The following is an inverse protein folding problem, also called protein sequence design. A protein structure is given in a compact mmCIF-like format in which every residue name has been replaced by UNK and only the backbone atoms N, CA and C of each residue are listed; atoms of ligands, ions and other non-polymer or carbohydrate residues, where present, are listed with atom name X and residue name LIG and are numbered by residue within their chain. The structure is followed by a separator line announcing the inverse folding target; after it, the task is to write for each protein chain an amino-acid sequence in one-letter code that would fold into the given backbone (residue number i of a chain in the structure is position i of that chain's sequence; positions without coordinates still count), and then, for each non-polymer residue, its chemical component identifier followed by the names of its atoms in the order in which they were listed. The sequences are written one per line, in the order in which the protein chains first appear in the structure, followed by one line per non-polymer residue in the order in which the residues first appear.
data_IF_943799754690
#
_entry.id   IF_943799754690
#
_cell.length_a   1.000
_cell.length_b   1.000
_cell.length_c   1.000
_cell.angle_alpha   90.00
_cell.angle_beta   90.00
_cell.angle_gamma   90.00
#
_symmetry.space_group_name_H-M   'P 1'
#
loop_
_entity.id
_entity.type
_entity.pdbx_description
1 polymer ?
#
# COMPACT_ATOMS: atom_id res chain seq x y z
N UNK A 1 -9.49 -8.38 7.64
CA UNK A 1 -8.94 -7.10 7.41
C UNK A 1 -9.61 -6.45 9.14
N UNK A 2 -8.34 -5.61 9.51
CA UNK A 2 -8.58 -4.74 10.45
C UNK A 2 -8.33 -3.20 10.65
N UNK A 3 -8.26 -2.48 11.53
CA UNK A 3 -8.03 -0.82 11.28
C UNK A 3 -6.58 -1.33 11.60
N UNK A 4 -5.77 -1.69 11.99
CA UNK A 4 -4.11 -1.76 12.33
C UNK A 4 -3.63 -1.81 10.88
N UNK A 5 -3.90 -3.30 10.27
CA UNK A 5 -3.62 -3.91 8.45
C UNK A 5 -4.19 -2.64 7.74
N UNK A 6 -5.30 -2.40 7.81
CA UNK A 6 -5.54 -0.66 7.20
C UNK A 6 -4.30 0.79 7.07
N UNK A 7 -4.67 0.68 8.39
CA UNK A 7 -3.49 1.98 9.21
C UNK A 7 -2.14 1.60 8.17
N UNK A 8 -1.56 0.60 8.32
CA UNK A 8 -0.26 0.11 8.34
C UNK A 8 0.01 0.50 6.53
N UNK A 9 -1.09 -0.07 5.84
CA UNK A 9 -1.05 0.34 4.18
C UNK A 9 -0.86 1.96 4.23
N UNK A 10 -1.91 2.71 5.01
CA UNK A 10 -1.47 4.19 4.56
C UNK A 10 -0.36 4.65 4.84
N UNK A 11 -0.09 4.45 5.96
CA UNK A 11 0.69 4.98 6.48
C UNK A 11 2.10 4.48 5.38
N UNK A 12 2.35 3.13 4.98
CA UNK A 12 3.57 3.12 3.85
C UNK A 12 3.26 3.65 2.57
N UNK A 13 1.81 3.94 2.01
CA UNK A 13 1.82 4.71 0.62
C UNK A 13 1.51 6.08 1.41
N UNK A 14 2.11 7.10 2.46
CA UNK A 14 2.39 8.19 2.93
C UNK A 14 3.50 8.91 2.21
N UNK A 15 4.17 7.75 1.37
CA UNK A 15 5.84 8.14 1.04
C UNK A 15 5.49 8.66 -0.56
N UNK A 16 6.09 9.46 -1.11
CA UNK A 16 5.86 9.70 -2.04
C UNK A 16 6.43 8.85 -3.26
N UNK A 17 7.29 8.44 -2.77
CA UNK A 17 8.35 7.05 -3.32
C UNK A 17 7.42 5.90 -3.48
N UNK A 18 7.25 5.25 -2.71
CA UNK A 18 6.57 4.52 -1.79
C UNK A 18 5.29 4.25 -2.88
N UNK A 19 4.68 5.11 -2.82
CA UNK A 19 3.47 5.71 -4.10
C UNK A 19 3.87 5.48 -5.45
N UNK A 20 4.91 5.56 -5.59
CA UNK A 20 5.19 5.78 -7.20
C UNK A 20 5.81 4.49 -7.39
N UNK A 21 6.41 3.49 -6.47
CA UNK A 21 6.56 2.74 -6.50
C UNK A 21 5.66 1.25 -6.57
N UNK A 22 4.48 1.69 -5.91
CA UNK A 22 3.27 0.49 -6.02
C UNK A 22 2.76 0.88 -7.00
N UNK A 23 2.89 2.46 -7.55
CA UNK A 23 2.02 2.34 -9.35
C UNK A 23 2.62 1.69 -9.88
N UNK A 24 3.74 1.35 -9.79
CA UNK A 24 4.72 0.91 -10.79
C UNK A 24 4.42 -0.31 -11.02
N UNK A 25 4.35 -1.03 -10.14
CA UNK A 25 4.14 -2.35 -9.85
C UNK A 25 3.00 -2.76 -10.23
N UNK A 26 1.96 -2.14 -9.62
CA UNK A 26 0.38 -2.56 -9.99
C UNK A 26 0.30 -2.47 -12.01
N UNK A 27 0.95 -1.08 -12.28
CA UNK A 27 1.05 -1.01 -14.02
C UNK A 27 2.09 -2.76 -14.36
N UNK A 28 3.02 -2.98 -13.79
CA UNK A 28 3.85 -4.32 -14.28
C UNK A 28 2.70 -5.38 -14.49
N UNK A 29 1.76 -5.70 -13.22
CA UNK A 29 1.00 -6.97 -13.36
C UNK A 29 1.59 -7.64 -13.12
N UNK A 30 1.55 -9.00 -13.59
CA UNK A 30 1.65 -10.27 -12.57
C UNK A 30 3.59 -10.37 -13.31
N UNK A 31 3.75 -9.78 -14.41
CA UNK A 31 4.95 -10.00 -14.45
C UNK A 31 6.34 -9.90 -13.69
N UNK A 32 5.50 -8.62 -12.86
CA UNK A 32 6.57 -7.84 -12.05
C UNK A 32 7.90 -6.99 -12.57
N UNK A 33 8.73 -6.49 -11.60
CA UNK A 33 9.87 -5.80 -11.51
C UNK A 33 10.55 -7.01 -10.84
N UNK A 34 12.34 -6.84 -11.40
CA UNK A 34 13.08 -7.25 -10.16
C UNK A 34 14.02 -5.84 -9.30
N UNK A 35 14.60 -5.78 -8.52
CA UNK A 35 14.94 -4.61 -7.86
C UNK A 35 15.62 -4.32 -8.39
N UNK A 36 16.55 -4.65 -9.32
CA UNK A 36 17.22 -4.14 -10.34
C UNK A 36 17.03 -3.01 -11.28
N UNK A 37 15.61 -3.49 -11.65
CA UNK A 37 14.70 -2.42 -12.76
C UNK A 37 14.09 -1.85 -12.15
N UNK A 38 13.84 -1.75 -10.75
CA UNK A 38 13.08 -0.73 -9.68
C UNK A 38 13.63 0.27 -9.47
N UNK A 39 15.23 0.38 -9.43
CA UNK A 39 16.10 1.21 -8.83
C UNK A 39 16.54 2.03 -10.00
N UNK A 40 16.48 1.38 -10.98
CA UNK A 40 17.06 2.17 -12.03
C UNK A 40 15.38 3.01 -12.94
N UNK A 41 14.69 2.61 -12.68
CA UNK A 41 12.65 2.84 -13.09
C UNK A 41 13.09 4.44 -12.21
N UNK A 42 13.20 4.52 -11.00
CA UNK A 42 13.25 5.70 -9.66
C UNK A 42 14.25 5.95 -9.86
N UNK A 43 15.80 5.88 -10.23
CA UNK A 43 16.34 6.45 -10.19
C UNK A 43 16.97 6.65 -8.81
N UNK A 44 17.14 5.61 -7.76
CA UNK A 44 17.53 5.99 -6.03
C UNK A 44 18.69 4.59 -6.62
N UNK A 45 19.29 4.87 -5.16
CA UNK A 45 20.62 3.76 -4.80
C UNK A 45 19.76 2.56 -4.51
N UNK A 46 20.02 1.01 -4.65
CA UNK A 46 19.74 -0.16 -4.25
C UNK A 46 19.30 0.21 -2.64
N UNK A 47 20.56 0.63 -1.49
CA UNK A 47 20.33 0.72 -0.73
C UNK A 47 18.93 1.35 -0.01
N UNK A 48 18.44 2.18 -0.58
CA UNK A 48 17.80 3.46 -0.25
C UNK A 48 16.12 2.19 -1.19
N UNK A 49 16.28 1.93 -1.84
CA UNK A 49 15.25 0.74 -2.44
C UNK A 49 14.66 -0.32 -1.67
N UNK A 50 16.11 -1.02 -0.99
CA UNK A 50 15.52 -1.93 -0.17
C UNK A 50 14.65 -1.74 0.97
N UNK A 51 14.78 -0.43 1.48
CA UNK A 51 14.67 0.00 2.89
C UNK A 51 13.14 0.26 2.25
N UNK A 52 12.45 0.91 1.53
CA UNK A 52 11.30 1.08 0.86
C UNK A 52 10.48 -0.23 0.70
N UNK A 53 11.33 -1.04 -0.19
CA UNK A 53 10.62 -2.11 -0.30
C UNK A 53 10.09 -3.34 1.01
N UNK A 54 11.02 -3.31 1.91
CA UNK A 54 11.22 -3.97 2.89
C UNK A 54 9.90 -3.43 3.42
N UNK A 55 9.80 -1.69 3.72
CA UNK A 55 8.38 -1.19 4.58
C UNK A 55 7.47 -1.61 3.83
N UNK A 56 7.38 -1.91 2.53
CA UNK A 56 6.02 -2.23 1.66
C UNK A 56 5.65 -3.66 1.79
N UNK A 57 6.80 -4.70 2.23
CA UNK A 57 6.44 -5.65 2.45
C UNK A 57 5.85 -5.96 3.79
N UNK A 58 6.64 -5.20 4.62
CA UNK A 58 5.50 -5.40 6.07
C UNK A 58 4.42 -4.59 6.08
N UNK A 59 3.97 -4.17 5.14
CA UNK A 59 2.24 -3.37 5.40
C UNK A 59 1.64 -5.08 4.05
N UNK A 60 2.07 -5.83 3.72
CA UNK A 60 1.74 -6.44 2.65
C UNK A 60 1.66 -6.13 1.29
N UNK A 61 1.92 -4.52 0.96
CA UNK A 61 1.77 -4.11 -0.39
C UNK A 61 1.80 -5.13 -1.40
N UNK A 62 3.27 -5.18 -1.19
CA UNK A 62 3.85 -6.15 -2.66
C UNK A 62 4.17 -7.52 -2.35
N UNK A 63 4.69 -7.75 -2.83
CA UNK A 63 4.75 -9.87 -2.45
C UNK A 63 6.25 -10.12 -2.95
N UNK A 64 6.79 -10.82 -2.62
CA UNK A 64 8.73 -11.02 -3.29
C UNK A 64 8.81 -12.45 -3.35
N UNK A 65 9.35 -12.37 -4.78
CA UNK A 65 9.88 -14.31 -4.98
C UNK A 65 11.03 -14.23 -5.68
N UNK A 66 11.90 -15.16 -4.98
CA UNK A 66 13.19 -15.30 -5.89
C UNK A 66 13.33 -16.13 -6.55
N UNK A 67 14.04 -15.52 -7.60
CA UNK A 67 14.18 -16.48 -8.95
C UNK A 67 15.62 -16.05 -9.26
N UNK A 68 16.27 -17.28 -8.75
CA UNK A 68 17.73 -17.40 -9.17
C UNK A 68 18.35 -16.53 -8.28
N UNK A 69 19.42 -15.71 -8.77
CA UNK A 69 20.29 -14.68 -7.60
C UNK A 69 18.71 -12.97 -7.51
N UNK A 70 18.04 -12.97 -8.42
CA UNK A 70 16.99 -11.94 -8.37
C UNK A 70 15.84 -12.27 -7.66
N UNK A 71 15.21 -10.85 -7.00
CA UNK A 71 14.25 -10.94 -6.59
C UNK A 71 13.13 -10.15 -6.76
N UNK A 72 11.86 -10.65 -7.48
CA UNK A 72 11.05 -10.60 -7.97
C UNK A 72 9.87 -9.85 -7.42
N UNK A 73 9.39 -8.81 -7.34
CA UNK A 73 8.57 -7.94 -6.30
C UNK A 73 7.06 -7.81 -7.53
N UNK A 74 6.25 -7.69 -7.04
CA UNK A 74 4.45 -7.55 -7.65
C UNK A 74 3.77 -7.00 -6.40
N UNK A 75 2.76 -6.10 -6.93
CA UNK A 75 2.02 -5.18 -5.72
C UNK A 75 0.77 -6.24 -5.76
N UNK A 76 0.77 -6.09 -4.03
CA UNK A 76 -0.68 -7.11 -3.69
C UNK A 76 -1.72 -6.15 -4.31
N UNK A 77 -2.08 -6.32 -5.12
CA UNK A 77 -3.51 -5.75 -6.19
C UNK A 77 -4.93 -6.54 -4.85
N UNK A 78 -4.76 -7.47 -4.31
CA UNK A 78 -5.93 -7.89 -3.53
C UNK A 78 -6.08 -7.31 -2.13
N UNK A 79 -4.71 -7.26 -1.67
CA UNK A 79 -4.68 -6.88 -0.18
C UNK A 79 -5.28 -5.05 0.13
N UNK A 80 -5.08 -4.71 -1.12
CA UNK A 80 -4.95 -3.12 -1.65
C UNK A 80 -6.94 -3.11 -1.80
N UNK A 81 -7.07 -3.84 -2.42
CA UNK A 81 -8.56 -3.77 -2.59
C UNK A 81 -8.95 -4.07 -1.56
N UNK A 82 -9.36 -4.76 -0.42
CA UNK A 82 -9.38 -5.13 0.88
C UNK A 82 -9.67 -4.28 1.78
N UNK A 83 -8.11 -3.40 1.52
CA UNK A 83 -8.49 -2.17 2.57
C UNK A 83 -9.08 -1.69 2.40
N UNK A 84 -9.09 -1.04 0.47
CA UNK A 84 -10.33 0.00 0.27
C UNK A 84 -11.59 -0.65 0.69
N UNK A 85 -11.92 -1.93 0.41
CA UNK A 85 -13.22 -2.34 0.98
C UNK A 85 -13.54 -2.17 2.74
N UNK A 86 -12.34 -2.50 3.18
CA UNK A 86 -12.73 -2.58 4.67
C UNK A 86 -13.17 -0.67 5.24
N UNK A 87 -12.61 0.40 4.28
CA UNK A 87 -12.38 1.50 4.78
C UNK A 87 -13.91 2.03 4.86
N UNK A 88 -13.86 1.38 3.84
CA UNK A 88 -15.71 2.61 2.69
C UNK A 88 -16.61 1.23 3.84
N UNK A 89 -16.32 0.73 3.65
CA UNK A 89 -17.67 -0.46 4.68
C UNK A 89 -17.67 0.38 6.18
N UNK A 90 -16.43 0.49 6.61
CA UNK A 90 -16.50 0.75 8.01
C UNK A 90 -16.50 2.31 7.85
N UNK A 91 -16.40 3.20 7.20
CA UNK A 91 -17.59 4.59 7.12
C UNK A 91 -18.77 4.63 6.69
N UNK A 92 -19.05 3.85 6.07
CA UNK A 92 -20.73 3.66 5.67
C UNK A 92 -21.29 3.22 6.99
N UNK A 93 -21.00 1.92 7.86
CA UNK A 93 -21.71 1.49 8.64
C UNK A 93 -21.83 2.45 10.30
N UNK A 94 -20.12 2.55 10.25
CA UNK A 94 -20.39 3.95 11.44
C UNK A 94 -21.43 5.14 11.39
N UNK A 95 -21.43 5.50 10.31
CA UNK A 95 -22.51 7.01 9.70
C UNK A 95 -24.20 5.99 9.92
N UNK A 96 -23.92 4.88 9.39
CA UNK A 96 -25.71 4.06 9.88
C UNK A 96 -26.06 4.02 11.24
N UNK A 97 -25.12 3.39 11.75
CA UNK A 97 -25.30 2.98 13.33
C UNK A 97 -24.70 3.90 14.60
N UNK A 98 -24.27 5.12 13.79
CA UNK A 98 -24.31 6.36 15.01
C UNK A 98 -25.09 7.75 15.00
N UNK A 99 -24.68 7.75 13.69
CA UNK A 99 -24.98 9.05 13.55
C UNK A 99 -24.10 9.61 14.13
N UNK A 100 -24.04 9.38 14.36
CA UNK A 100 -22.89 9.96 14.90
C UNK A 100 -22.45 10.48 15.27
N UNK A 101 -22.27 10.33 15.69
CA UNK A 101 -21.46 10.71 15.74
C UNK A 101 -19.88 10.78 15.75
N UNK A 102 -20.46 10.44 15.44
CA UNK A 102 -19.16 11.05 15.25
C UNK A 102 -18.78 11.88 14.60
N UNK A 103 -19.09 11.38 14.79
CA UNK A 103 -18.91 11.94 13.84
C UNK A 103 -18.54 13.02 14.11
N UNK A 104 -18.76 13.39 14.49
CA UNK A 104 -18.36 14.45 14.17
C UNK A 104 -17.41 14.76 14.25
N UNK A 105 -16.94 14.27 14.52
CA UNK A 105 -16.46 15.08 14.11
C UNK A 105 -15.74 14.45 13.05
N UNK A 106 -16.60 14.24 13.00
CA UNK A 106 -16.11 14.50 11.89
C UNK A 106 -16.15 15.02 11.44
N UNK A 107 -16.19 15.43 11.43
CA UNK A 107 -16.77 16.08 10.47
C UNK A 107 -15.56 16.98 10.15
N UNK A 108 -15.80 16.82 10.34
CA UNK A 108 -15.71 17.14 9.49
C UNK A 108 -14.89 17.57 8.94
N UNK A 109 -14.85 17.93 8.89
CA UNK A 109 -14.28 18.42 7.89
C UNK A 109 -14.30 18.63 7.24
N UNK A 110 -13.93 18.84 7.25
CA UNK A 110 -13.60 18.52 6.52
C UNK A 110 -13.19 18.77 5.43
N UNK A 111 -13.54 19.29 5.58
CA UNK A 111 -12.76 19.65 5.43
C UNK A 111 -12.35 19.76 4.37
#
# INVERSE_FOLDING_TARGET
MDRSTALKVFESLGSSLRLDLFCLLVRAGETGKVAGELADALEIPATNLSFHLKAMLQASLVTVRQEGRFLRYRANVPHMLRVLAYVMENCANAEAGEGAGATAANRAPPR
#
